data_IF_153537541591
#
_entry.id   IF_153537541591
#
_cell.length_a   1.000
_cell.length_b   1.000
_cell.length_c   1.000
_cell.angle_alpha   90.00
_cell.angle_beta   90.00
_cell.angle_gamma   90.00
#
_symmetry.space_group_name_H-M   'P 1'
#
loop_
_entity.id
_entity.type
_entity.pdbx_description
1 polymer ?
#
# COMPACT_ATOMS: atom_id res chain seq x y z
N UNK A 1 -15.05 -3.24 -2.72
CA UNK A 1 -14.26 -2.10 -4.05
C UNK A 1 -12.87 -3.03 -4.03
N UNK A 2 -12.44 -2.73 -5.38
CA UNK A 2 -11.24 -3.39 -6.13
C UNK A 2 -10.51 -2.28 -6.14
N UNK A 3 -9.00 -2.83 -5.93
CA UNK A 3 -7.74 -2.03 -5.73
C UNK A 3 -6.87 -2.73 -6.68
N UNK A 4 -5.56 -2.38 -7.19
CA UNK A 4 -4.74 -3.35 -7.80
C UNK A 4 -3.31 -3.05 -6.96
N UNK A 5 -2.56 -3.92 -6.65
CA UNK A 5 -1.52 -4.02 -5.64
C UNK A 5 -0.66 -4.82 -6.67
N UNK A 6 0.67 -3.88 -6.76
CA UNK A 6 1.35 -4.91 -8.17
C UNK A 6 0.74 -5.12 -9.37
N UNK A 7 -0.08 -4.74 -9.79
CA UNK A 7 -1.11 -4.98 -10.83
C UNK A 7 -1.65 -6.57 -10.78
N UNK A 8 -1.77 -6.79 -9.42
CA UNK A 8 -3.00 -7.85 -9.43
C UNK A 8 -3.73 -7.31 -8.18
N UNK A 9 -5.37 -7.54 -8.88
CA UNK A 9 -6.24 -7.35 -8.33
C UNK A 9 -6.41 -7.96 -7.29
N UNK A 10 -7.19 -6.64 -6.43
CA UNK A 10 -7.38 -7.33 -4.72
C UNK A 10 -9.01 -6.95 -4.80
N UNK A 11 -9.40 -7.38 -4.20
CA UNK A 11 -10.99 -7.14 -3.42
C UNK A 11 -10.95 -6.61 -1.96
N UNK A 12 -11.30 -5.82 -1.64
CA UNK A 12 -11.40 -5.31 -0.27
C UNK A 12 -13.07 -4.79 0.15
N UNK A 13 -13.30 -5.55 1.41
CA UNK A 13 -14.69 -5.26 1.62
C UNK A 13 -14.85 -3.73 2.25
N UNK A 14 -14.23 -3.29 2.42
CA UNK A 14 -13.94 -1.90 3.30
C UNK A 14 -13.30 -0.68 2.92
N UNK A 15 -13.00 0.53 2.66
CA UNK A 15 -12.31 1.19 2.72
C UNK A 15 -10.99 1.27 3.94
N UNK A 16 -9.74 1.01 3.83
CA UNK A 16 -9.01 0.84 4.59
C UNK A 16 -7.74 1.72 4.30
N UNK A 17 -7.35 2.47 5.43
CA UNK A 17 -5.98 2.91 4.97
C UNK A 17 -4.37 2.32 4.47
N UNK A 18 -3.63 3.03 4.31
CA UNK A 18 -2.18 2.17 3.76
C UNK A 18 -1.72 1.14 4.78
N UNK A 19 -1.87 1.93 6.15
CA UNK A 19 -0.87 1.24 6.90
C UNK A 19 -1.95 -0.24 7.24
N UNK A 20 -3.52 -0.51 7.34
CA UNK A 20 -4.08 -1.60 7.11
C UNK A 20 -3.70 -2.57 6.31
N UNK A 21 -3.53 -2.05 4.97
CA UNK A 21 -2.78 -2.64 3.87
C UNK A 21 -2.18 -3.55 4.05
N UNK A 22 -1.35 -2.76 4.48
CA UNK A 22 0.39 -3.60 4.65
C UNK A 22 0.14 -4.45 5.48
N UNK A 23 -0.33 -4.41 7.11
CA UNK A 23 -0.92 -5.15 7.75
C UNK A 23 -1.97 -6.18 7.33
N UNK A 24 -2.31 -6.66 6.56
CA UNK A 24 -2.87 -7.15 5.52
C UNK A 24 -2.23 -8.28 4.98
N UNK A 25 -1.11 -7.76 4.46
CA UNK A 25 -0.39 -8.52 3.92
C UNK A 25 0.99 -9.20 4.38
N UNK A 26 0.79 -8.77 6.02
CA UNK A 26 1.94 -8.96 6.66
C UNK A 26 3.24 -7.88 6.48
N UNK A 27 3.09 -6.88 6.21
CA UNK A 27 4.55 -6.60 5.54
C UNK A 27 4.78 -5.22 6.65
N UNK A 28 6.39 -5.21 6.54
CA UNK A 28 6.90 -4.17 7.41
C UNK A 28 6.97 -2.96 7.23
N UNK A 29 6.31 -2.17 7.39
CA UNK A 29 6.49 -0.70 6.78
C UNK A 29 7.74 -0.27 6.70
N UNK A 30 8.88 -0.53 7.96
CA UNK A 30 10.30 0.14 7.55
C UNK A 30 10.92 -0.57 6.21
N UNK A 31 10.28 -1.44 5.71
CA UNK A 31 11.46 -2.19 4.66
C UNK A 31 10.72 -2.12 2.75
N UNK A 32 9.65 -1.02 3.24
CA UNK A 32 9.11 -0.42 1.57
C UNK A 32 9.10 0.74 1.33
N UNK A 33 8.92 0.99 0.25
CA UNK A 33 7.84 1.90 -0.28
C UNK A 33 6.76 1.78 -0.96
N UNK A 34 6.02 2.83 -0.85
CA UNK A 34 4.60 2.77 -1.50
C UNK A 34 4.24 4.04 -2.39
N UNK A 35 3.70 3.56 -3.65
CA UNK A 35 3.27 4.59 -4.60
C UNK A 35 2.07 4.27 -4.32
N UNK A 36 1.05 5.17 -4.48
CA UNK A 36 -0.55 5.55 -4.81
C UNK A 36 -1.08 6.29 -5.94
N UNK A 37 -0.89 5.94 -7.31
CA UNK A 37 -1.54 6.36 -8.28
C UNK A 37 -0.15 6.98 -8.72
N UNK A 38 0.69 6.40 -8.63
CA UNK A 38 1.85 6.96 -9.28
C UNK A 38 2.75 7.65 -8.61
N UNK A 39 2.22 8.14 -7.01
CA UNK A 39 2.70 8.93 -5.68
C UNK A 39 2.87 8.26 -4.88
N UNK A 40 4.67 9.09 -4.35
CA UNK A 40 5.10 8.36 -3.35
C UNK A 40 4.09 8.57 -2.45
N UNK A 41 4.03 7.84 -0.96
CA UNK A 41 3.67 7.99 -0.26
C UNK A 41 4.40 8.02 0.96
N UNK A 42 4.39 9.37 1.84
CA UNK A 42 5.58 8.55 2.80
C UNK A 42 5.19 7.40 4.22
N UNK A 43 6.21 7.28 4.39
CA UNK A 43 5.95 5.95 5.89
C UNK A 43 5.19 6.86 6.87
N UNK A 44 4.96 8.42 7.46
CA UNK A 44 4.72 9.19 8.26
C UNK A 44 2.88 9.50 8.09
N UNK A 45 2.63 9.15 7.02
CA UNK A 45 1.56 9.38 6.58
C UNK A 45 0.94 7.93 6.13
N UNK A 46 1.13 6.69 6.41
CA UNK A 46 0.60 5.54 6.08
C UNK A 46 -0.96 5.56 6.60
N UNK A 47 -0.95 5.50 7.86
CA UNK A 47 -2.26 6.25 8.58
C UNK A 47 -3.65 6.77 8.25
N UNK A 48 -2.82 7.94 7.61
CA UNK A 48 -3.50 9.10 7.27
C UNK A 48 -4.13 9.25 5.73
N UNK A 49 -3.70 7.87 4.36
CA UNK A 49 -3.84 7.89 3.31
C UNK A 49 -4.76 6.34 3.18
N UNK A 50 -5.89 6.54 2.68
CA UNK A 50 -6.72 6.04 2.54
C UNK A 50 -6.82 5.71 1.07
N UNK A 51 -7.41 4.18 0.81
CA UNK A 51 -6.99 3.53 -0.57
C UNK A 51 -8.64 3.70 -1.02
N UNK A 52 -9.21 3.99 -2.32
CA UNK A 52 -10.33 3.94 -2.80
C UNK A 52 -10.47 3.09 -3.83
N UNK A 53 -11.71 3.07 -4.91
CA UNK A 53 -11.52 2.50 -5.74
C UNK A 53 -10.77 2.47 -7.01
N UNK A 54 -10.81 1.51 -7.65
CA UNK A 54 -9.91 1.47 -8.80
C UNK A 54 -8.16 2.16 -8.61
N UNK A 55 -7.90 2.53 -7.02
CA UNK A 55 -6.55 2.94 -6.96
C UNK A 55 -5.48 1.86 -7.16
N UNK A 56 -4.36 2.40 -7.56
CA UNK A 56 -2.93 1.43 -8.01
C UNK A 56 -2.16 1.65 -7.35
N UNK A 57 -1.53 0.82 -6.36
CA UNK A 57 -0.71 0.61 -5.06
C UNK A 57 0.50 -0.07 -5.49
N UNK A 58 1.76 0.28 -5.53
CA UNK A 58 2.99 0.07 -5.59
C UNK A 58 3.69 -0.08 -4.59
N UNK A 59 4.01 -1.73 -4.18
CA UNK A 59 4.58 -1.67 -3.00
C UNK A 59 5.97 -2.30 -3.64
N UNK A 60 7.27 -1.60 -3.23
CA UNK A 60 8.59 -1.92 -3.37
C UNK A 60 9.38 -2.32 -2.20
N UNK A 61 9.82 -3.47 -2.03
CA UNK A 61 10.79 -3.69 -1.15
C UNK A 61 12.09 -3.16 -1.61
N UNK A 62 12.88 -2.96 -0.46
CA UNK A 62 14.06 -2.52 -0.55
C UNK A 62 15.39 -3.64 -0.12
N UNK A 63 16.27 -3.56 -0.88
CA UNK A 63 16.89 -4.90 -1.41
C UNK A 63 18.37 -4.99 -0.36
N UNK A 64 18.42 -5.88 0.25
CA UNK A 64 19.61 -5.75 1.21
C UNK A 64 20.09 -4.90 1.87
N UNK A 65 18.98 -4.61 2.85
CA UNK A 65 19.39 -3.25 3.75
C UNK A 65 20.15 -3.59 4.77
N UNK A 66 20.60 -4.46 5.19
CA UNK A 66 21.49 -4.49 6.03
C UNK A 66 20.91 -3.69 7.15
#
# INVERSE_FOLDING_TARGET
MKIFVNDEEIVLEKQINIEDLLNKFSLDKRKIAIEKNLEIVSQSQFSDVFVNEGDRIEIIHFIGGG
#
